data_IF_866676321832
#
_entry.id   IF_866676321832
#
_cell.length_a   1.000
_cell.length_b   1.000
_cell.length_c   1.000
_cell.angle_alpha   90.00
_cell.angle_beta   90.00
_cell.angle_gamma   90.00
#
_symmetry.space_group_name_H-M   'P 1'
#
loop_
_entity.id
_entity.type
_entity.pdbx_description
1 polymer ?
#
# COMPACT_ATOMS: atom_id res chain seq x y z
N UNK A 1 45.49 -31.68 33.45
CA UNK A 1 44.65 -32.00 32.62
C UNK A 1 44.15 -31.07 31.16
N UNK A 2 44.28 -31.79 30.09
CA UNK A 2 44.04 -30.87 28.78
C UNK A 2 42.56 -31.10 28.13
N UNK A 3 42.22 -30.03 27.19
CA UNK A 3 41.07 -30.02 26.93
C UNK A 3 40.78 -31.02 25.68
N UNK A 4 40.18 -32.30 25.54
CA UNK A 4 39.66 -33.02 24.37
C UNK A 4 38.72 -32.80 23.67
N UNK A 5 37.95 -31.33 23.82
CA UNK A 5 37.05 -31.37 22.85
C UNK A 5 35.96 -30.06 23.81
N UNK A 6 35.11 -29.95 22.84
CA UNK A 6 34.07 -29.33 23.33
C UNK A 6 32.88 -29.48 22.29
N UNK A 7 32.15 -29.55 23.08
CA UNK A 7 30.24 -29.75 22.31
C UNK A 7 29.70 -28.17 22.20
N UNK A 8 29.26 -27.65 20.94
CA UNK A 8 28.70 -26.58 20.57
C UNK A 8 27.14 -26.37 20.42
N UNK A 9 26.39 -25.25 21.03
CA UNK A 9 25.12 -25.45 21.14
C UNK A 9 24.52 -24.50 20.54
N UNK A 10 23.70 -23.73 19.58
CA UNK A 10 23.05 -22.46 19.00
C UNK A 10 22.03 -22.03 20.00
N UNK A 11 21.37 -21.22 20.57
CA UNK A 11 20.47 -21.05 20.94
C UNK A 11 19.88 -19.39 20.33
N UNK A 12 18.30 -19.35 20.40
CA UNK A 12 18.03 -18.05 19.72
C UNK A 12 17.63 -16.95 20.75
N UNK A 13 18.68 -16.16 21.08
CA UNK A 13 18.05 -15.43 22.76
C UNK A 13 17.79 -13.84 22.13
N UNK A 14 17.18 -12.90 22.33
CA UNK A 14 16.68 -11.94 22.78
C UNK A 14 17.29 -10.71 23.42
N UNK A 15 18.11 -9.54 23.02
CA UNK A 15 18.16 -8.19 24.09
C UNK A 15 17.11 -7.53 24.16
N UNK A 16 16.45 -7.12 25.10
CA UNK A 16 15.14 -6.31 25.12
C UNK A 16 15.34 -4.78 24.59
N UNK A 17 14.29 -4.47 24.48
CA UNK A 17 14.75 -2.55 23.75
C UNK A 17 15.13 -1.95 25.03
N UNK A 18 16.11 -1.28 24.37
CA UNK A 18 16.85 -0.50 25.77
C UNK A 18 16.92 0.96 25.27
N UNK A 19 15.53 2.06 26.21
CA UNK A 19 15.65 3.04 25.98
C UNK A 19 16.59 3.96 26.72
N UNK A 20 17.41 5.11 25.99
CA UNK A 20 18.07 5.89 26.52
C UNK A 20 18.09 7.30 26.45
N UNK A 21 18.87 7.78 27.12
CA UNK A 21 18.85 9.79 27.42
C UNK A 21 20.07 9.89 26.31
N UNK A 22 20.04 10.49 25.55
CA UNK A 22 21.23 11.20 24.33
C UNK A 22 21.49 12.66 25.10
N UNK A 23 22.58 12.62 25.76
CA UNK A 23 22.85 14.06 25.87
C UNK A 23 23.71 15.20 24.90
N UNK A 24 23.43 15.87 24.35
CA UNK A 24 24.31 16.69 23.18
C UNK A 24 24.38 17.83 24.27
N UNK A 25 26.25 17.80 24.28
CA UNK A 25 26.33 19.26 24.97
C UNK A 25 27.35 20.00 23.81
N UNK A 26 27.35 21.54 23.69
CA UNK A 26 27.55 22.58 23.00
C UNK A 26 28.01 23.09 23.75
N UNK A 27 29.32 23.48 23.84
CA UNK A 27 30.23 24.97 24.38
C UNK A 27 30.22 25.91 23.97
N UNK A 28 29.91 27.13 24.38
CA UNK A 28 30.06 28.45 23.71
C UNK A 28 31.85 28.77 24.37
N UNK A 29 32.46 29.37 23.24
CA UNK A 29 33.59 30.03 22.98
C UNK A 29 33.75 31.60 22.90
N UNK A 30 33.97 32.26 23.99
CA UNK A 30 33.95 33.81 23.75
C UNK A 30 36.06 33.95 24.27
N UNK A 31 36.36 34.97 23.13
CA UNK A 31 37.07 35.44 23.27
C UNK A 31 37.40 36.60 24.74
N UNK A 32 38.68 36.29 25.43
CA UNK A 32 38.81 36.81 26.75
C UNK A 32 39.64 38.37 26.03
N UNK A 33 40.08 38.64 24.73
CA UNK A 33 40.95 39.82 24.69
C UNK A 33 40.04 40.86 23.66
N UNK A 34 39.18 40.33 23.51
CA UNK A 34 37.88 41.20 22.85
C UNK A 34 36.89 41.08 23.07
N UNK A 35 35.76 41.85 23.05
CA UNK A 35 34.56 41.39 23.25
C UNK A 35 33.54 40.90 22.10
N UNK A 36 34.62 40.17 21.19
CA UNK A 36 33.97 39.47 19.61
C UNK A 36 32.46 38.53 19.99
N UNK A 37 32.15 38.23 18.78
CA UNK A 37 31.16 37.14 19.03
C UNK A 37 31.03 35.98 19.79
N UNK A 38 29.91 35.27 20.86
CA UNK A 38 30.41 34.11 21.13
C UNK A 38 29.78 32.84 20.23
N UNK A 39 31.09 31.89 19.94
CA UNK A 39 31.00 31.16 19.06
C UNK A 39 30.67 29.76 19.97
N UNK A 40 29.31 28.97 18.82
CA UNK A 40 28.94 27.62 19.19
C UNK A 40 28.54 26.78 17.99
N UNK A 41 28.79 25.46 17.95
CA UNK A 41 28.37 24.70 17.49
C UNK A 41 26.97 24.62 16.80
N UNK A 42 26.28 24.86 16.03
CA UNK A 42 25.13 24.27 15.33
C UNK A 42 24.51 23.45 15.90
N UNK A 43 22.99 23.29 16.08
CA UNK A 43 22.71 22.38 17.03
C UNK A 43 21.96 21.37 16.06
N UNK A 44 22.38 20.19 16.18
CA UNK A 44 21.92 19.16 15.28
C UNK A 44 20.49 19.30 14.87
N UNK A 45 19.79 19.45 13.65
CA UNK A 45 18.87 18.95 12.80
C UNK A 45 17.65 17.99 13.83
N UNK A 46 16.19 18.56 13.92
CA UNK A 46 15.46 17.45 15.22
C UNK A 46 14.35 17.14 14.22
N UNK A 47 13.40 15.97 14.03
CA UNK A 47 12.27 15.93 13.19
C UNK A 47 11.28 16.44 14.22
N UNK A 48 11.60 17.22 15.56
CA UNK A 48 10.93 18.33 16.39
C UNK A 48 11.52 18.82 16.53
N UNK A 49 11.24 20.43 16.05
CA UNK A 49 12.04 21.29 16.47
C UNK A 49 11.40 21.71 18.49
N UNK A 50 12.88 21.35 19.14
CA UNK A 50 13.04 21.76 20.47
C UNK A 50 12.21 20.24 21.38
N UNK A 51 12.26 19.08 20.45
CA UNK A 51 11.76 17.76 20.94
C UNK A 51 12.87 16.94 21.27
N UNK A 52 12.02 16.26 22.68
CA UNK A 52 12.48 15.13 23.34
C UNK A 52 13.14 14.03 22.42
N UNK A 53 12.65 14.07 21.78
CA UNK A 53 12.67 11.99 20.82
C UNK A 53 13.51 12.33 19.89
N UNK A 54 14.45 11.28 19.53
CA UNK A 54 15.48 11.10 18.27
C UNK A 54 14.26 10.84 17.32
N UNK A 55 15.12 10.97 16.31
CA UNK A 55 14.80 10.75 14.89
C UNK A 55 14.14 9.13 15.17
N UNK A 56 15.28 7.81 15.12
CA UNK A 56 15.21 6.94 15.64
C UNK A 56 14.07 6.25 16.68
N UNK A 57 13.77 6.90 17.90
CA UNK A 57 12.48 6.54 18.66
C UNK A 57 11.23 7.24 17.76
N UNK A 58 11.16 8.07 17.06
CA UNK A 58 10.01 8.04 15.79
C UNK A 58 9.92 7.62 15.39
N UNK A 59 10.50 6.73 14.47
CA UNK A 59 10.70 5.96 13.53
C UNK A 59 10.41 4.60 14.11
N UNK A 60 10.35 4.30 15.63
CA UNK A 60 9.91 2.74 16.09
C UNK A 60 8.65 2.96 16.38
N UNK A 61 7.87 3.99 16.39
CA UNK A 61 6.53 4.47 16.93
C UNK A 61 6.02 4.50 16.06
N UNK A 62 6.34 4.85 14.90
CA UNK A 62 5.96 4.55 13.32
C UNK A 62 5.89 3.79 13.15
N UNK A 63 6.49 2.63 12.69
CA UNK A 63 6.61 1.07 12.16
C UNK A 63 6.03 0.76 13.40
N UNK A 64 6.21 0.56 14.41
CA UNK A 64 5.14 -0.21 15.54
C UNK A 64 3.75 0.09 15.23
N UNK A 65 3.27 1.29 14.61
CA UNK A 65 2.08 1.17 14.83
C UNK A 65 1.18 1.15 13.28
N UNK A 66 2.25 1.30 12.06
CA UNK A 66 1.99 1.34 10.87
C UNK A 66 2.40 -0.03 9.88
N UNK A 67 3.66 -0.70 10.77
CA UNK A 67 3.89 -1.76 9.92
C UNK A 67 3.68 -3.01 11.42
N UNK A 68 3.75 -2.98 12.28
CA UNK A 68 3.55 -4.11 13.19
C UNK A 68 2.06 -3.71 13.60
N UNK A 69 1.23 -2.83 13.19
CA UNK A 69 -0.13 -3.05 13.52
C UNK A 69 -0.38 -2.24 15.11
N UNK A 70 0.41 -1.75 16.22
CA UNK A 70 0.25 -1.62 17.37
C UNK A 70 -0.34 0.16 17.96
N UNK A 71 -1.30 -0.15 18.06
CA UNK A 71 -1.82 1.36 18.09
C UNK A 71 -1.36 1.88 19.66
N UNK A 72 -1.25 3.43 19.16
CA UNK A 72 -0.37 4.69 19.91
C UNK A 72 -0.83 4.17 21.53
N UNK A 73 -2.25 4.45 22.10
CA UNK A 73 -1.71 4.01 23.36
C UNK A 73 -1.61 2.90 23.36
N UNK A 74 -1.66 1.56 23.06
CA UNK A 74 -0.74 0.51 23.80
C UNK A 74 0.72 0.64 23.34
N UNK A 75 1.20 1.63 22.83
CA UNK A 75 2.90 1.87 23.29
C UNK A 75 2.85 3.04 24.04
N UNK A 76 2.20 3.25 24.75
CA UNK A 76 2.70 4.39 25.63
C UNK A 76 2.30 3.55 26.90
N UNK A 77 1.32 2.37 27.06
CA UNK A 77 1.41 1.92 27.98
C UNK A 77 2.73 0.84 27.85
N UNK A 78 2.88 0.64 27.26
CA UNK A 78 5.02 -0.19 26.80
C UNK A 78 6.25 0.40 27.27
N UNK A 79 5.73 2.08 27.02
CA UNK A 79 6.83 3.14 27.60
C UNK A 79 6.72 2.85 28.86
N UNK A 80 5.33 3.10 29.11
CA UNK A 80 5.22 2.99 31.27
C UNK A 80 6.06 2.07 31.74
N UNK A 81 5.59 0.39 31.08
CA UNK A 81 6.31 -0.45 31.26
C UNK A 81 7.86 -0.16 31.91
N UNK A 82 8.68 0.53 30.78
CA UNK A 82 9.68 0.94 30.75
C UNK A 82 10.19 1.78 31.74
N UNK A 83 9.36 2.30 32.21
CA UNK A 83 9.32 3.18 33.30
C UNK A 83 9.74 4.98 32.72
N UNK A 84 8.91 4.89 31.86
CA UNK A 84 8.99 6.54 31.64
C UNK A 84 7.66 6.53 30.72
N UNK A 85 6.80 7.83 31.18
CA UNK A 85 5.70 8.24 31.04
C UNK A 85 5.78 9.25 29.58
N UNK A 86 4.71 8.66 28.76
CA UNK A 86 4.71 9.47 27.56
C UNK A 86 3.28 9.23 27.10
N UNK A 87 2.69 11.01 26.72
CA UNK A 87 1.31 11.09 26.66
C UNK A 87 1.10 10.39 25.25
N UNK A 88 -0.08 10.10 25.40
CA UNK A 88 -0.64 9.65 23.88
C UNK A 88 -0.89 10.68 22.65
N UNK A 89 -1.02 11.99 23.23
CA UNK A 89 -0.89 13.29 22.84
C UNK A 89 0.61 13.45 21.41
N UNK A 90 1.50 13.49 22.75
CA UNK A 90 2.44 13.42 22.34
C UNK A 90 3.03 12.40 21.29
N UNK A 91 2.61 11.10 20.94
CA UNK A 91 3.38 10.44 20.07
C UNK A 91 2.53 10.51 19.12
N UNK A 92 1.30 11.48 18.94
CA UNK A 92 0.48 11.79 17.81
C UNK A 92 0.92 12.55 17.03
N UNK A 93 1.80 13.70 17.99
CA UNK A 93 2.22 15.01 17.26
C UNK A 93 3.60 14.36 16.96
N UNK A 94 4.33 13.37 17.06
CA UNK A 94 5.56 12.94 16.73
C UNK A 94 5.45 12.02 15.20
N UNK A 95 4.33 11.29 15.52
CA UNK A 95 3.41 10.77 14.09
C UNK A 95 3.02 12.01 12.70
N UNK A 96 2.39 12.76 13.40
CA UNK A 96 1.72 13.86 12.33
C UNK A 96 3.52 14.61 11.77
N UNK A 97 4.81 14.76 12.60
CA UNK A 97 5.74 15.22 12.11
C UNK A 97 6.69 14.39 11.05
N UNK A 98 6.44 13.50 11.77
CA UNK A 98 7.20 12.20 10.45
C UNK A 98 6.40 11.90 9.22
N UNK A 99 5.23 12.19 8.87
CA UNK A 99 4.45 12.45 7.88
C UNK A 99 4.33 13.18 7.18
N UNK A 100 4.53 14.98 7.74
CA UNK A 100 4.73 15.89 6.95
C UNK A 100 6.73 15.98 6.37
N UNK A 101 7.17 15.46 7.30
CA UNK A 101 9.00 15.51 6.42
C UNK A 101 8.55 14.06 5.16
N UNK A 102 7.56 13.36 5.45
CA UNK A 102 8.13 12.44 4.52
C UNK A 102 6.93 12.36 3.21
N UNK A 103 6.09 13.33 3.55
CA UNK A 103 4.84 14.21 2.19
C UNK A 103 5.88 14.25 0.86
N UNK A 104 7.05 14.89 1.10
CA UNK A 104 7.30 14.92 -0.55
C UNK A 104 7.81 13.39 -1.00
N UNK A 105 8.62 12.55 -0.32
CA UNK A 105 8.94 11.40 -0.81
C UNK A 105 7.51 10.26 -1.23
N UNK A 106 6.51 10.41 -0.51
CA UNK A 106 5.12 10.30 -0.83
C UNK A 106 4.42 10.72 -1.99
N UNK A 107 4.58 11.71 -1.90
CA UNK A 107 4.08 12.94 -3.81
C UNK A 107 4.78 12.16 -4.75
N UNK A 108 6.04 11.70 -4.79
CA UNK A 108 6.76 11.24 -5.42
C UNK A 108 6.65 10.05 -5.84
N UNK A 109 6.28 8.95 -4.96
CA UNK A 109 5.48 7.66 -5.03
C UNK A 109 4.07 8.00 -5.93
N UNK A 110 2.97 8.42 -5.62
CA UNK A 110 2.13 9.17 -6.16
C UNK A 110 2.24 9.91 -7.61
N UNK A 111 2.92 9.89 -7.91
CA UNK A 111 3.15 10.75 -9.19
C UNK A 111 4.19 9.09 -10.30
N UNK A 112 5.11 8.91 -9.72
CA UNK A 112 5.42 7.34 -10.24
C UNK A 112 3.98 6.60 -10.43
N UNK A 113 2.99 5.98 -9.46
CA UNK A 113 1.79 5.34 -9.75
C UNK A 113 0.68 6.06 -11.01
N UNK A 114 1.08 7.01 -10.90
CA UNK A 114 0.12 7.65 -11.97
C UNK A 114 0.63 8.17 -12.94
N UNK A 115 2.04 7.96 -13.47
CA UNK A 115 2.82 7.85 -14.53
C UNK A 115 3.02 6.49 -14.81
N UNK A 116 2.92 5.37 -14.12
CA UNK A 116 2.17 4.08 -15.53
C UNK A 116 1.14 3.85 -16.08
N UNK A 117 1.95 3.09 -16.88
CA UNK A 117 0.51 2.61 -18.13
C UNK A 117 -0.81 2.04 -17.57
N UNK A 118 -0.36 1.24 -16.29
CA UNK A 118 -1.13 0.07 -15.74
C UNK A 118 -1.36 0.51 -14.59
N UNK A 119 -2.58 0.75 -13.52
CA UNK A 119 -2.72 0.38 -12.11
C UNK A 119 -4.18 -0.02 -11.67
N UNK A 120 -3.34 -0.66 -10.45
CA UNK A 120 -4.62 -1.58 -9.67
C UNK A 120 -5.41 0.09 -8.95
N UNK A 121 -6.81 -0.34 -8.93
CA UNK A 121 -7.31 0.38 -7.70
C UNK A 121 -8.56 -0.34 -7.23
N UNK A 122 -8.28 -0.24 -5.66
CA UNK A 122 -9.57 -0.28 -4.85
C UNK A 122 -9.68 0.46 -3.68
N UNK A 123 -10.53 0.08 -2.61
CA UNK A 123 -11.08 1.37 -1.51
C UNK A 123 -11.05 0.56 -0.32
N UNK A 124 -11.03 1.16 1.00
CA UNK A 124 -11.39 0.38 1.83
C UNK A 124 -12.07 1.22 2.94
N UNK A 125 -13.07 0.98 3.86
CA UNK A 125 -13.16 1.90 4.40
C UNK A 125 -12.52 1.93 5.93
N UNK A 126 -12.68 3.70 6.13
CA UNK A 126 -11.52 4.71 7.29
C UNK A 126 -12.65 5.16 8.21
N UNK A 127 -12.91 4.30 9.10
CA UNK A 127 -13.64 5.20 10.23
C UNK A 127 -12.52 6.83 10.87
N UNK A 128 -13.21 7.38 10.81
CA UNK A 128 -12.61 8.99 11.32
C UNK A 128 -13.30 9.82 12.37
N UNK A 129 -12.86 9.93 13.35
CA UNK A 129 -13.50 10.76 14.52
C UNK A 129 -14.03 12.22 14.26
N UNK A 130 -15.38 11.91 14.01
CA UNK A 130 -15.82 13.52 14.06
C UNK A 130 -16.28 14.04 15.16
N UNK A 131 -15.14 14.46 15.99
CA UNK A 131 -15.19 15.17 17.13
C UNK A 131 -16.47 15.95 17.83
N UNK A 132 -16.99 16.80 16.57
CA UNK A 132 -18.34 17.61 16.66
C UNK A 132 -19.54 16.89 17.08
N UNK A 133 -19.82 15.68 16.64
CA UNK A 133 -20.65 14.74 16.28
C UNK A 133 -20.54 13.57 17.41
N UNK A 134 -19.50 13.62 18.27
CA UNK A 134 -18.74 12.43 18.98
C UNK A 134 -19.23 11.33 18.45
N UNK A 135 -19.15 10.68 17.34
CA UNK A 135 -18.75 9.27 16.67
C UNK A 135 -18.11 9.54 15.24
N UNK A 136 -17.76 8.39 14.87
CA UNK A 136 -17.23 8.13 13.92
C UNK A 136 -17.93 8.33 12.58
N UNK A 137 -17.15 9.08 11.45
CA UNK A 137 -18.08 8.89 10.01
C UNK A 137 -16.87 7.79 9.15
N UNK A 138 -17.90 7.62 8.32
CA UNK A 138 -17.20 6.90 7.23
C UNK A 138 -16.21 6.88 5.92
N UNK A 139 -15.08 7.48 6.20
CA UNK A 139 -14.32 8.27 5.17
C UNK A 139 -13.55 7.26 4.51
N UNK A 140 -12.64 6.86 3.27
CA UNK A 140 -12.20 5.87 2.85
C UNK A 140 -10.80 6.13 2.46
N UNK A 141 -9.64 5.20 2.38
CA UNK A 141 -8.88 4.79 1.78
C UNK A 141 -8.66 4.31 0.35
N UNK A 142 -8.23 5.19 -0.67
CA UNK A 142 -8.08 4.50 -2.48
C UNK A 142 -6.61 4.29 -2.33
N UNK A 143 -6.58 2.76 -2.48
CA UNK A 143 -5.03 2.12 -2.77
C UNK A 143 -5.09 1.94 -4.47
N UNK A 144 -3.52 2.69 -4.45
CA UNK A 144 -3.36 2.50 -6.24
C UNK A 144 -2.23 1.79 -6.15
N UNK A 145 -1.95 0.74 -6.96
CA UNK A 145 -0.90 -0.09 -6.68
C UNK A 145 -0.58 -0.33 -8.02
N UNK A 146 0.93 -0.50 -8.49
CA UNK A 146 1.98 -0.95 -9.65
C UNK A 146 2.63 -2.16 -9.18
N UNK A 147 2.42 -3.31 -9.86
CA UNK A 147 3.52 -4.72 -9.71
C UNK A 147 3.01 -5.24 -11.11
N UNK A 148 4.56 -4.80 -11.94
CA UNK A 148 4.82 -5.37 -12.83
C UNK A 148 5.36 -7.36 -13.09
N UNK A 149 6.16 -7.31 -11.57
CA UNK A 149 5.99 -8.64 -11.54
C UNK A 149 5.88 -9.68 -12.20
N UNK A 150 4.36 -10.24 -12.44
CA UNK A 150 3.78 -11.29 -12.90
C UNK A 150 4.09 -11.82 -14.28
N UNK A 151 4.47 -10.08 -15.20
CA UNK A 151 4.80 -10.45 -16.71
C UNK A 151 6.00 -10.01 -17.23
N UNK A 152 7.21 -10.20 -16.01
CA UNK A 152 8.06 -9.41 -16.26
C UNK A 152 8.69 -8.32 -16.56
N UNK A 153 7.52 -7.56 -16.43
CA UNK A 153 7.74 -5.57 -16.97
C UNK A 153 9.02 -5.07 -15.91
N UNK A 154 8.72 -4.03 -16.68
CA UNK A 154 10.14 -3.32 -16.07
C UNK A 154 9.64 -2.01 -14.38
N UNK A 155 8.85 -1.79 -14.24
CA UNK A 155 8.37 -1.37 -13.45
C UNK A 155 7.75 -1.69 -11.94
N UNK A 156 8.97 -1.14 -10.78
CA UNK A 156 8.84 -1.86 -9.67
C UNK A 156 7.74 -1.56 -9.26
N UNK A 157 7.27 -2.95 -8.20
CA UNK A 157 6.02 -2.75 -6.84
C UNK A 157 6.04 -1.46 -6.39
N UNK A 158 4.90 -0.43 -6.36
CA UNK A 158 4.53 0.57 -5.64
C UNK A 158 3.08 0.64 -5.29
N UNK A 159 2.64 0.62 -3.61
CA UNK A 159 1.19 1.24 -3.46
C UNK A 159 1.44 2.28 -2.60
N UNK A 160 0.72 3.13 -3.25
CA UNK A 160 0.27 4.61 -2.56
C UNK A 160 -1.34 4.49 -1.85
N UNK A 161 -1.35 4.93 -1.43
CA UNK A 161 -2.85 4.97 -0.04
C UNK A 161 -3.35 6.18 -0.42
N UNK A 162 -4.26 6.92 -0.71
CA UNK A 162 -4.88 8.35 -0.68
C UNK A 162 -6.53 8.12 -0.07
N UNK A 163 -6.26 9.22 1.08
CA UNK A 163 -7.65 9.31 2.12
C UNK A 163 -8.67 10.63 1.09
N UNK A 164 -9.68 10.00 1.42
CA UNK A 164 -10.78 10.90 0.97
C UNK A 164 -12.12 10.79 2.02
N UNK A 165 -12.88 11.82 1.98
CA UNK A 165 -13.73 12.11 3.15
C UNK A 165 -14.98 10.94 3.14
N UNK A 166 -15.55 10.50 2.04
CA UNK A 166 -16.40 9.56 1.57
C UNK A 166 -15.80 8.86 0.45
N UNK A 167 -16.77 7.61 0.11
CA UNK A 167 -16.88 7.34 -1.10
C UNK A 167 -17.31 7.68 -2.57
N UNK A 168 -17.66 9.11 -2.35
CA UNK A 168 -17.83 9.46 -3.54
C UNK A 168 -16.97 9.25 -4.96
N UNK A 169 -17.21 9.25 -6.42
CA UNK A 169 -16.43 8.46 -7.39
C UNK A 169 -15.43 10.07 -7.84
N UNK A 170 -16.21 11.38 -7.29
CA UNK A 170 -15.00 12.09 -7.46
C UNK A 170 -13.85 12.79 -7.07
N UNK A 171 -13.71 11.53 -6.26
CA UNK A 171 -12.61 11.51 -5.29
C UNK A 171 -11.20 10.84 -6.17
N UNK A 172 -12.05 9.59 -7.04
CA UNK A 172 -11.18 8.73 -7.76
C UNK A 172 -10.63 10.04 -9.10
N UNK A 173 -11.78 10.30 -9.92
CA UNK A 173 -11.69 11.41 -10.86
C UNK A 173 -10.44 12.56 -10.66
N UNK A 174 -10.49 13.17 -9.36
CA UNK A 174 -9.33 13.78 -8.82
C UNK A 174 -8.20 13.39 -8.61
N UNK A 175 -8.17 12.16 -8.24
CA UNK A 175 -6.80 11.36 -7.81
C UNK A 175 -6.11 10.85 -9.45
N UNK A 176 -6.92 10.28 -10.21
CA UNK A 176 -6.57 10.21 -11.49
C UNK A 176 -6.67 11.06 -12.73
N UNK A 177 -6.73 12.44 -12.09
CA UNK A 177 -6.70 13.47 -13.26
C UNK A 177 -5.40 13.23 -14.40
N UNK A 178 -4.37 12.92 -13.94
CA UNK A 178 -3.28 13.15 -14.76
C UNK A 178 -2.79 11.74 -15.09
N UNK A 179 -3.81 10.71 -15.00
CA UNK A 179 -3.65 9.14 -15.23
C UNK A 179 -4.21 8.91 -17.07
N UNK A 180 -3.27 8.30 -17.67
CA UNK A 180 -3.82 7.70 -18.73
C UNK A 180 -3.15 6.18 -19.07
N UNK A 181 -4.44 5.09 -19.43
CA UNK A 181 -3.89 4.15 -19.21
C UNK A 181 -4.88 2.98 -19.00
N UNK A 182 -4.55 1.74 -18.61
CA UNK A 182 -5.50 0.80 -17.94
C UNK A 182 -6.03 0.94 -16.05
N UNK A 183 -6.87 1.05 -15.68
CA UNK A 183 -7.06 1.18 -14.49
C UNK A 183 -7.95 -0.21 -14.20
N UNK A 184 -7.25 -1.04 -13.63
CA UNK A 184 -7.45 -2.31 -13.16
C UNK A 184 -8.36 -2.10 -11.75
N UNK A 185 -9.87 -2.67 -11.65
CA UNK A 185 -10.86 -2.27 -10.38
C UNK A 185 -11.90 -3.18 -10.43
N UNK A 186 -12.37 -2.85 -9.13
CA UNK A 186 -13.80 -3.68 -9.08
C UNK A 186 -14.83 -3.46 -9.51
N UNK A 187 -16.36 -3.45 -9.82
CA UNK A 187 -17.14 -3.02 -10.41
C UNK A 187 -17.79 -1.59 -9.71
N UNK A 188 -17.19 -1.15 -8.81
CA UNK A 188 -17.52 -0.50 -8.43
C UNK A 188 -18.31 1.28 -9.72
N UNK A 189 -19.52 1.52 -9.34
CA UNK A 189 -19.86 2.36 -10.66
C UNK A 189 -19.03 4.28 -10.49
N UNK A 190 -18.44 4.01 -9.69
CA UNK A 190 -17.85 5.61 -9.71
C UNK A 190 -16.77 5.58 -10.12
N UNK A 191 -16.10 4.28 -11.03
CA UNK A 191 -15.14 4.55 -11.97
C UNK A 191 -15.75 4.57 -13.53
N UNK A 192 -17.18 4.73 -13.67
CA UNK A 192 -17.83 4.86 -15.07
C UNK A 192 -17.68 6.44 -15.68
N UNK A 193 -17.57 7.49 -15.14
CA UNK A 193 -16.93 8.80 -15.46
C UNK A 193 -15.54 8.69 -16.28
N UNK A 194 -14.65 7.58 -15.81
CA UNK A 194 -13.40 7.83 -16.66
C UNK A 194 -12.89 7.37 -17.77
N UNK A 195 -13.83 7.37 -18.16
CA UNK A 195 -14.17 6.11 -19.63
C UNK A 195 -14.73 7.02 -20.51
N UNK A 196 -15.17 8.22 -20.16
CA UNK A 196 -15.11 9.79 -21.24
C UNK A 196 -14.39 10.05 -21.84
N UNK A 197 -14.35 10.61 -23.23
CA UNK A 197 -12.91 10.81 -24.40
C UNK A 197 -12.63 12.13 -23.92
N UNK A 198 -13.78 13.08 -23.24
CA UNK A 198 -13.77 14.91 -23.02
C UNK A 198 -13.00 14.74 -21.45
N UNK A 199 -12.69 13.58 -21.14
CA UNK A 199 -11.82 13.74 -19.74
C UNK A 199 -10.47 14.42 -19.57
N UNK A 200 -10.04 15.30 -19.03
CA UNK A 200 -9.15 15.75 -18.92
C UNK A 200 -8.01 14.60 -18.30
N UNK A 201 -6.79 15.08 -19.24
CA UNK A 201 -6.02 13.14 -19.09
C UNK A 201 -6.34 12.57 -20.07
N UNK A 202 -7.34 12.27 -21.00
CA UNK A 202 -7.89 10.92 -21.84
C UNK A 202 -8.57 10.15 -21.30
N UNK A 203 -9.61 9.22 -22.18
CA UNK A 203 -10.39 8.17 -21.62
C UNK A 203 -9.33 6.65 -20.74
N UNK A 204 -9.74 6.60 -19.96
CA UNK A 204 -9.42 5.48 -19.46
C UNK A 204 -9.37 4.37 -19.54
N UNK A 205 -8.98 2.93 -19.66
CA UNK A 205 -9.79 1.53 -20.16
C UNK A 205 -9.72 1.22 -18.72
N UNK A 206 -10.53 0.93 -18.43
CA UNK A 206 -11.59 -0.08 -17.22
C UNK A 206 -11.01 -1.93 -17.43
N UNK A 207 -10.51 -2.04 -16.43
CA UNK A 207 -10.20 -3.50 -16.66
C UNK A 207 -10.97 -4.17 -15.26
N UNK A 208 -11.60 -4.85 -15.19
CA UNK A 208 -12.47 -5.45 -14.32
C UNK A 208 -11.64 -7.02 -13.61
N UNK A 209 -12.11 -7.24 -12.32
CA UNK A 209 -11.90 -8.06 -12.00
C UNK A 209 -12.79 -9.64 -11.97
N UNK A 210 -11.92 -10.18 -12.57
CA UNK A 210 -13.23 -11.57 -12.51
C UNK A 210 -13.14 -12.12 -11.41
N UNK A 211 -12.33 -12.03 -10.51
CA UNK A 211 -12.70 -12.99 -9.38
C UNK A 211 -13.68 -12.25 -8.33
N UNK A 212 -13.99 -10.97 -8.38
CA UNK A 212 -15.19 -10.15 -8.36
C UNK A 212 -16.78 -10.87 -9.27
N UNK A 213 -16.95 -11.41 -10.12
CA UNK A 213 -17.56 -12.11 -10.60
C UNK A 213 -17.51 -13.78 -10.65
N UNK A 214 -16.51 -13.87 -9.94
CA UNK A 214 -16.38 -15.54 -9.63
C UNK A 214 -17.43 -15.47 -8.01
N UNK A 215 -17.20 -14.54 -7.44
CA UNK A 215 -17.63 -14.42 -5.88
C UNK A 215 -18.68 -14.28 -5.97
N UNK A 216 -19.81 -13.69 -7.01
CA UNK A 216 -20.87 -13.73 -7.07
C UNK A 216 -21.75 -14.95 -7.14
N UNK A 217 -21.17 -15.62 -8.05
CA UNK A 217 -21.51 -17.69 -8.48
C UNK A 217 -21.23 -17.98 -6.93
N UNK A 218 -20.16 -17.58 -6.63
CA UNK A 218 -19.35 -18.87 -4.97
C UNK A 218 -20.76 -18.43 -4.50
N UNK A 219 -20.93 -17.16 -3.81
CA UNK A 219 -22.37 -16.77 -2.78
C UNK A 219 -23.29 -17.53 -3.15
N UNK A 220 -23.51 -17.42 -4.25
CA UNK A 220 -25.71 -18.53 -4.74
C UNK A 220 -25.02 -19.77 -4.35
N UNK A 221 -23.48 -20.36 -4.91
CA UNK A 221 -23.44 -22.14 -4.56
C UNK A 221 -23.60 -22.10 -3.14
N UNK A 222 -23.07 -21.25 -2.10
CA UNK A 222 -22.92 -21.24 -0.75
C UNK A 222 -24.63 -21.63 -0.08
N UNK A 223 -24.96 -20.87 -0.94
CA UNK A 223 -26.36 -20.62 -0.15
C UNK A 223 -27.11 -21.65 -0.88
N UNK A 224 -27.33 -22.04 -2.08
CA UNK A 224 -28.26 -22.90 -2.89
C UNK A 224 -27.95 -24.55 -3.44
N UNK A 225 -26.19 -24.49 -3.03
CA UNK A 225 -25.98 -25.69 -4.11
C UNK A 225 -26.29 -25.79 -5.61
N UNK A 226 -26.88 -24.35 -6.17
CA UNK A 226 -26.79 -24.88 -7.49
C UNK A 226 -26.21 -25.32 -8.70
N UNK A 227 -26.42 -26.28 -9.02
CA UNK A 227 -25.66 -26.79 -10.31
C UNK A 227 -25.44 -25.85 -11.48
N UNK A 228 -26.02 -24.60 -11.50
CA UNK A 228 -25.35 -23.88 -12.71
C UNK A 228 -24.41 -22.92 -12.31
N UNK A 229 -24.51 -22.47 -10.67
CA UNK A 229 -23.63 -21.75 -10.43
C UNK A 229 -22.04 -22.79 -9.92
N UNK A 230 -22.35 -23.79 -9.42
CA UNK A 230 -21.07 -24.71 -9.90
C UNK A 230 -20.50 -25.26 -11.14
N UNK A 231 -21.12 -24.68 -12.00
CA UNK A 231 -20.70 -25.30 -13.10
C UNK A 231 -19.86 -23.91 -13.75
N UNK A 232 -20.60 -22.04 -13.46
CA UNK A 232 -20.18 -20.68 -13.51
C UNK A 232 -18.65 -20.93 -12.78
N UNK A 233 -18.14 -21.53 -11.58
CA UNK A 233 -17.12 -21.70 -11.22
C UNK A 233 -15.86 -22.74 -11.76
N UNK A 234 -17.01 -23.85 -12.05
CA UNK A 234 -15.42 -24.91 -13.06
C UNK A 234 -15.23 -24.10 -14.27
N UNK A 235 -16.21 -23.52 -14.76
CA UNK A 235 -16.02 -22.71 -16.17
C UNK A 235 -14.67 -21.64 -15.67
N UNK A 236 -14.76 -20.76 -14.63
CA UNK A 236 -14.12 -19.92 -14.17
C UNK A 236 -12.91 -20.14 -13.75
N UNK A 237 -12.48 -21.67 -13.14
CA UNK A 237 -11.38 -22.50 -12.78
C UNK A 237 -10.41 -22.71 -13.73
N UNK A 238 -10.76 -23.26 -14.91
CA UNK A 238 -10.48 -23.61 -16.34
C UNK A 238 -9.71 -22.08 -16.47
N UNK A 239 -10.04 -20.92 -16.45
CA UNK A 239 -9.16 -19.56 -16.91
C UNK A 239 -8.40 -19.17 -16.08
N UNK A 240 -8.56 -19.70 -14.68
CA UNK A 240 -7.24 -19.59 -13.23
C UNK A 240 -6.27 -20.67 -13.59
N UNK A 241 -6.19 -21.88 -13.95
CA UNK A 241 -5.49 -22.91 -14.49
C UNK A 241 -4.75 -22.25 -15.79
N UNK A 242 -5.12 -21.81 -16.87
CA UNK A 242 -4.65 -21.15 -17.99
C UNK A 242 -3.66 -20.12 -17.70
N UNK A 243 -3.56 -19.06 -16.47
CA UNK A 243 -3.35 -17.91 -15.63
C UNK A 243 -2.27 -18.33 -15.15
N UNK A 244 -2.65 -19.48 -14.17
CA UNK A 244 -1.56 -19.96 -13.47
C UNK A 244 0.11 -20.61 -13.99
N UNK A 245 -0.21 -21.51 -15.24
CA UNK A 245 0.80 -21.80 -16.23
C UNK A 245 1.71 -20.49 -16.70
N UNK A 246 0.88 -19.17 -17.29
CA UNK A 246 1.56 -18.29 -18.05
C UNK A 246 1.55 -17.05 -17.26
N UNK A 247 2.14 -17.46 -15.71
CA UNK A 247 2.35 -16.72 -14.75
C UNK A 247 4.50 -16.54 -14.85
N UNK A 248 4.55 -15.04 -15.18
CA UNK A 248 5.91 -14.97 -15.46
C UNK A 248 6.58 -14.94 -16.93
N UNK A 249 5.32 -15.14 -18.09
CA UNK A 249 5.82 -15.17 -19.08
C UNK A 249 5.74 -13.35 -19.53
N UNK A 250 6.10 -13.38 -20.58
CA UNK A 250 6.22 -11.62 -21.11
C UNK A 250 4.41 -11.56 -21.72
N UNK A 251 4.27 -10.01 -21.64
CA UNK A 251 3.40 -9.64 -21.89
C UNK A 251 2.44 -10.31 -22.98
N UNK A 252 3.42 -10.31 -24.30
CA UNK A 252 3.19 -10.73 -25.54
C UNK A 252 2.90 -11.84 -25.71
N UNK A 253 3.69 -13.15 -25.28
CA UNK A 253 3.58 -14.64 -25.01
C UNK A 253 2.05 -15.09 -23.96
N UNK A 254 1.87 -13.94 -23.14
CA UNK A 254 0.56 -14.25 -22.34
C UNK A 254 -0.23 -14.08 -22.78
N UNK A 255 -0.41 -12.89 -23.96
CA UNK A 255 -1.67 -12.64 -24.90
C UNK A 255 -1.95 -13.66 -26.13
N UNK A 256 -0.47 -14.32 -26.71
CA UNK A 256 -0.76 -15.50 -27.62
C UNK A 256 -1.52 -16.63 -26.78
N UNK A 257 -1.28 -17.04 -25.35
CA UNK A 257 -2.13 -18.30 -24.74
C UNK A 257 -2.95 -17.79 -24.44
N UNK A 258 -3.64 -16.63 -24.07
CA UNK A 258 -4.58 -16.19 -23.71
C UNK A 258 -5.90 -16.12 -24.99
N UNK A 259 -5.26 -15.90 -26.31
CA UNK A 259 -6.25 -15.72 -27.13
C UNK A 259 -6.22 -17.11 -27.82
N UNK A 260 -5.22 -18.12 -27.94
CA UNK A 260 -5.67 -19.39 -28.26
C UNK A 260 -6.23 -20.33 -27.34
N UNK A 261 -5.95 -20.20 -26.04
CA UNK A 261 -6.55 -21.20 -24.79
C UNK A 261 -7.91 -20.58 -24.40
N UNK A 262 -7.78 -19.64 -24.02
CA UNK A 262 -8.52 -18.63 -22.48
C UNK A 262 -9.86 -18.06 -23.52
N UNK A 263 -9.83 -17.23 -24.38
CA UNK A 263 -10.51 -16.75 -25.50
C UNK A 263 -11.69 -17.88 -25.54
N UNK A 264 -11.60 -18.74 -26.30
CA UNK A 264 -12.56 -19.95 -26.45
C UNK A 264 -13.26 -20.33 -25.49
N UNK A 265 -12.49 -20.68 -24.34
CA UNK A 265 -13.17 -20.92 -23.00
C UNK A 265 -14.23 -19.51 -22.36
N UNK A 266 -14.20 -18.04 -22.75
CA UNK A 266 -14.72 -17.58 -22.41
C UNK A 266 -15.98 -16.70 -23.19
N UNK A 267 -15.63 -17.00 -24.44
CA UNK A 267 -16.62 -16.98 -25.46
C UNK A 267 -17.71 -17.83 -25.06
N UNK A 268 -17.63 -18.84 -24.70
CA UNK A 268 -18.22 -20.13 -24.70
C UNK A 268 -18.94 -20.02 -23.67
N UNK A 269 -18.66 -19.76 -22.58
CA UNK A 269 -18.89 -19.37 -21.12
C UNK A 269 -20.36 -17.82 -20.99
N UNK A 270 -19.58 -17.05 -22.43
CA UNK A 270 -20.83 -15.69 -22.42
C UNK A 270 -22.27 -16.31 -23.09
N UNK A 271 -22.15 -17.18 -23.90
CA UNK A 271 -22.89 -17.70 -25.12
C UNK A 271 -23.94 -18.43 -23.72
N UNK A 272 -23.42 -19.47 -22.97
CA UNK A 272 -23.98 -20.48 -22.10
C UNK A 272 -24.54 -19.86 -20.89
N UNK A 273 -23.92 -17.76 -20.55
CA UNK A 273 -24.43 -17.18 -19.47
C UNK A 273 -25.69 -16.85 -19.80
N UNK A 274 -25.79 -16.29 -21.46
CA UNK A 274 -27.30 -15.81 -21.80
C UNK A 274 -28.24 -16.93 -21.95
N UNK A 275 -27.85 -18.10 -22.38
CA UNK A 275 -29.07 -19.42 -21.97
C UNK A 275 -29.49 -19.06 -20.69
N UNK A 276 -28.65 -19.57 -19.56
CA UNK A 276 -28.87 -19.57 -18.17
C UNK A 276 -29.90 -18.86 -18.18
N UNK A 277 -29.73 -16.87 -18.44
CA UNK A 277 -30.13 -16.12 -17.72
C UNK A 277 -31.56 -16.20 -18.57
N UNK A 278 -31.91 -16.70 -20.00
CA UNK A 278 -33.20 -16.57 -20.41
C UNK A 278 -34.53 -17.83 -19.41
N UNK A 279 -33.77 -18.60 -18.76
CA UNK A 279 -34.41 -19.36 -18.04
C UNK A 279 -34.60 -19.42 -17.01
N UNK A 280 -33.64 -18.44 -16.36
CA UNK A 280 -33.93 -18.29 -15.39
C UNK A 280 -34.78 -17.46 -14.39
N UNK A 281 -35.06 -17.10 -13.50
CA UNK A 281 -36.28 -16.33 -12.93
C UNK A 281 -35.47 -14.88 -12.37
N UNK A 282 -35.95 -14.16 -13.05
CA UNK A 282 -35.25 -12.55 -13.12
C UNK A 282 -35.02 -12.20 -12.05
N UNK A 283 -35.78 -12.43 -10.52
CA UNK A 283 -35.43 -11.57 -9.46
C UNK A 283 -34.46 -12.97 -8.53
N UNK A 284 -34.00 -14.24 -9.25
CA UNK A 284 -32.75 -14.65 -8.76
C UNK A 284 -31.48 -14.63 -8.29
N UNK A 285 -31.31 -15.09 -7.62
CA UNK A 285 -29.60 -14.44 -6.66
C UNK A 285 -28.70 -14.77 -8.12
N UNK A 286 -28.64 -16.22 -8.48
CA UNK A 286 -28.12 -16.83 -9.71
C UNK A 286 -28.11 -15.39 -11.30
N UNK A 287 -29.35 -14.94 -11.70
CA UNK A 287 -29.48 -14.32 -12.30
C UNK A 287 -28.94 -12.80 -11.85
N UNK A 288 -29.06 -12.07 -10.74
CA UNK A 288 -27.90 -11.09 -10.23
C UNK A 288 -26.97 -11.34 -10.77
N UNK A 289 -26.01 -12.67 -10.38
CA UNK A 289 -24.68 -12.85 -10.49
C UNK A 289 -24.10 -13.10 -11.82
N UNK A 290 -25.61 -13.47 -13.02
CA UNK A 290 -24.84 -13.72 -14.33
C UNK A 290 -24.84 -12.13 -14.75
N UNK A 291 -26.28 -11.27 -14.68
CA UNK A 291 -26.33 -9.90 -14.93
C UNK A 291 -25.19 -9.27 -14.77
N UNK A 292 -24.84 -9.24 -13.30
CA UNK A 292 -23.64 -8.62 -13.29
C UNK A 292 -21.99 -8.81 -14.11
N UNK A 293 -21.88 -10.26 -14.67
CA UNK A 293 -21.17 -10.65 -15.05
C UNK A 293 -21.25 -10.17 -16.69
N UNK A 294 -22.04 -10.28 -17.30
CA UNK A 294 -22.41 -10.11 -18.64
C UNK A 294 -22.15 -8.19 -18.86
N UNK A 295 -22.77 -7.45 -17.86
CA UNK A 295 -22.57 -5.97 -17.32
C UNK A 295 -21.33 -5.23 -17.45
N UNK A 296 -20.24 -6.11 -17.26
CA UNK A 296 -18.65 -6.16 -17.04
C UNK A 296 -18.04 -7.00 -18.01
N UNK A 297 -18.67 -7.33 -19.20
CA UNK A 297 -18.17 -8.05 -19.64
C UNK A 297 -17.18 -7.69 -20.84
N UNK A 298 -16.91 -6.25 -21.46
CA UNK A 298 -16.26 -5.86 -22.21
C UNK A 298 -14.66 -5.51 -21.25
N UNK A 299 -15.07 -5.15 -19.52
CA UNK A 299 -13.22 -4.45 -18.79
C UNK A 299 -12.85 -5.96 -18.86
N UNK A 300 -13.86 -7.24 -18.16
CA UNK A 300 -13.69 -8.79 -17.94
C UNK A 300 -12.56 -8.79 -19.20
N UNK A 301 -12.97 -8.85 -20.46
CA UNK A 301 -12.36 -9.07 -21.62
C UNK A 301 -10.97 -8.75 -21.80
N UNK A 302 -10.67 -7.23 -21.25
CA UNK A 302 -9.80 -6.72 -21.38
C UNK A 302 -8.31 -7.14 -21.32
N UNK A 303 -7.93 -8.45 -20.80
CA UNK A 303 -6.75 -9.30 -20.51
C UNK A 303 -6.44 -10.11 -21.26
N UNK A 304 -7.63 -10.23 -22.31
CA UNK A 304 -7.10 -11.43 -23.41
C UNK A 304 -6.22 -10.36 -24.60
N UNK A 305 -6.66 -9.11 -24.45
CA UNK A 305 -5.82 -8.23 -25.73
C UNK A 305 -4.48 -7.91 -24.97
N UNK A 306 -4.35 -7.32 -23.74
CA UNK A 306 -3.24 -6.78 -22.99
C UNK A 306 -2.69 -7.62 -22.16
N UNK A 307 -1.54 -8.63 -22.20
CA UNK A 307 -1.06 -9.25 -21.67
C UNK A 307 -0.37 -8.73 -20.41
N UNK A 308 -0.23 -7.44 -19.95
CA UNK A 308 0.11 -6.31 -18.50
C UNK A 308 -0.97 -6.77 -17.79
N UNK A 309 -2.24 -7.15 -18.43
CA UNK A 309 -3.83 -7.01 -17.25
C UNK A 309 -3.56 -8.45 -16.51
N UNK A 310 -3.96 -7.97 -15.78
CA UNK A 310 -4.05 -9.47 -15.05
C UNK A 310 -5.95 -9.84 -15.02
N UNK A 311 -5.71 -10.80 -14.57
CA UNK A 311 -7.14 -11.51 -14.41
C UNK A 311 -8.33 -11.43 -13.61
N UNK A 312 -7.32 -10.87 -11.77
CA UNK A 312 -7.92 -10.34 -10.72
C UNK A 312 -7.16 -8.94 -11.00
N UNK A 313 -7.63 -8.54 -9.62
CA UNK A 313 -7.41 -7.78 -8.80
C UNK A 313 -6.46 -7.55 -7.51
N UNK A 314 -6.41 -9.32 -7.33
CA UNK A 314 -5.75 -9.99 -5.67
C UNK A 314 -4.34 -9.07 -5.68
N UNK A 315 -3.84 -8.46 -6.56
CA UNK A 315 -2.47 -7.66 -6.02
C UNK A 315 -2.80 -6.17 -4.88
N UNK A 316 -3.66 -5.46 -5.33
CA UNK A 316 -4.16 -4.23 -4.71
C UNK A 316 -5.06 -4.52 -3.52
N UNK A 317 -5.78 -5.89 -3.64
CA UNK A 317 -6.67 -6.77 -2.59
C UNK A 317 -5.61 -6.68 -1.13
N UNK A 318 -4.51 -7.52 -2.03
CA UNK A 318 -3.41 -7.77 -0.83
C UNK A 318 -2.45 -6.20 -0.12
N UNK A 319 -2.71 -4.98 -1.06
CA UNK A 319 -2.29 -3.98 -0.24
C UNK A 319 -2.89 -3.54 0.73
N UNK A 320 -4.24 -3.48 0.77
CA UNK A 320 -5.70 -3.30 1.64
C UNK A 320 -4.85 -4.27 2.73
N UNK A 321 -4.88 -5.32 3.21
CA UNK A 321 -5.10 -6.18 4.05
C UNK A 321 -3.93 -5.59 5.24
N UNK A 322 -2.81 -4.43 5.17
CA UNK A 322 -2.24 -3.77 6.37
C UNK A 322 -3.67 -2.84 6.44
N UNK A 323 -4.16 -2.00 5.86
CA UNK A 323 -4.95 -1.01 6.34
C UNK A 323 -6.16 -1.56 7.31
N UNK A 324 -6.79 -2.58 6.93
CA UNK A 324 -7.58 -3.51 7.56
C UNK A 324 -7.42 -3.73 8.83
N UNK A 325 -6.21 -4.15 9.12
CA UNK A 325 -5.28 -5.02 10.23
C UNK A 325 -5.01 -3.95 11.05
N UNK A 326 -4.39 -3.00 10.85
CA UNK A 326 -4.80 -2.13 11.73
C UNK A 326 -5.53 -1.06 12.11
N UNK A 327 -6.85 -1.12 10.92
CA UNK A 327 -7.91 -0.75 11.17
C UNK A 327 -8.40 -1.68 12.32
N UNK A 328 -8.55 -2.62 12.83
CA UNK A 328 -9.04 -3.31 13.75
C UNK A 328 -8.53 -3.38 14.64
N UNK A 329 -7.49 -3.00 15.11
CA UNK A 329 -6.40 -2.94 16.33
C UNK A 329 -6.60 -1.19 16.53
N UNK A 330 -6.60 -0.36 16.10
CA UNK A 330 -6.83 1.08 16.06
C UNK A 330 -8.11 1.45 16.47
N UNK A 331 -9.20 1.00 15.48
CA UNK A 331 -10.91 0.87 15.68
C UNK A 331 -11.32 2.76 14.60
N UNK A 332 -10.24 3.34 15.10
CA UNK A 332 -10.24 4.73 13.64
C UNK A 332 -9.30 5.90 14.48
N UNK A 333 -9.50 6.58 13.03
CA UNK A 333 -8.51 7.81 13.08
C UNK A 333 -8.79 8.90 13.87
N UNK A 334 -8.24 9.40 14.52
CA UNK A 334 -8.70 10.44 15.41
C UNK A 334 -9.00 11.53 14.68
N UNK A 335 -8.43 11.85 13.68
CA UNK A 335 -8.94 13.51 12.48
C UNK A 335 -8.58 13.18 11.23
N UNK A 336 -8.95 13.42 10.32
CA UNK A 336 -9.06 14.17 8.64
C UNK A 336 -7.05 13.55 8.66
N UNK A 337 -6.91 14.48 9.46
CA UNK A 337 -5.26 14.98 9.47
C UNK A 337 -4.36 13.81 9.60
N UNK A 338 -5.29 12.99 11.24
CA UNK A 338 -4.88 11.69 11.13
C UNK A 338 -4.64 10.64 10.47
N UNK A 339 -5.72 10.74 9.23
CA UNK A 339 -6.06 9.48 8.29
C UNK A 339 -5.22 10.47 6.91
N UNK A 340 -4.88 10.76 7.08
CA UNK A 340 -3.53 11.68 5.90
C UNK A 340 -2.26 11.05 6.12
N UNK A 341 -1.84 11.39 7.61
CA UNK A 341 -0.76 11.12 8.00
C UNK A 341 -0.72 9.53 7.76
N UNK A 342 -1.55 8.92 8.06
CA UNK A 342 -1.89 6.76 7.96
C UNK A 342 -1.83 6.75 6.56
N UNK A 343 -2.50 7.31 5.59
CA UNK A 343 -2.56 7.29 4.23
C UNK A 343 -0.94 6.94 3.96
N UNK A 344 0.02 8.31 3.95
CA UNK A 344 1.18 8.73 4.36
C UNK A 344 2.50 7.50 4.41
N UNK A 345 2.39 7.38 5.80
CA UNK A 345 2.96 6.55 6.34
C UNK A 345 2.81 5.20 6.17
N UNK A 346 1.69 4.99 5.44
CA UNK A 346 1.55 3.11 4.99
C UNK A 346 2.33 3.15 3.57
N UNK A 347 1.82 3.97 2.85
CA UNK A 347 2.17 3.81 1.36
C UNK A 347 3.48 3.77 1.69
N UNK A 348 4.35 4.52 2.02
CA UNK A 348 6.11 4.66 2.17
C UNK A 348 6.84 3.02 3.06
N UNK A 349 5.80 2.57 4.08
CA UNK A 349 6.29 1.58 4.58
C UNK A 349 5.41 0.23 3.84
N UNK A 350 4.54 0.32 3.04
CA UNK A 350 4.37 -0.80 2.96
C UNK A 350 4.99 -0.97 1.28
N UNK A 351 5.24 -0.22 0.65
CA UNK A 351 6.14 -0.22 -0.40
C UNK A 351 7.73 -0.34 -0.11
N UNK A 352 7.81 -0.08 1.27
CA UNK A 352 8.98 -0.67 1.38
C UNK A 352 9.77 -2.36 1.86
N UNK A 353 8.41 -2.67 2.09
CA UNK A 353 8.10 -4.14 2.28
C UNK A 353 7.85 -4.99 1.03
N UNK A 354 7.18 -4.59 -0.15
CA UNK A 354 7.03 -4.54 -1.50
C UNK A 354 8.14 -5.36 -1.89
N UNK A 355 9.74 -3.94 -0.87
CA UNK A 355 10.98 -4.11 -1.51
C UNK A 355 11.45 -5.59 -0.59
N UNK A 356 10.87 -5.98 0.28
CA UNK A 356 11.78 -6.85 1.43
C UNK A 356 12.67 -6.11 2.07
N UNK A 357 12.31 -4.53 2.38
CA UNK A 357 13.11 -4.06 3.15
C UNK A 357 12.57 -4.22 4.66
N UNK A 358 13.51 -4.12 5.56
CA UNK A 358 13.20 -4.01 7.20
C UNK A 358 12.73 -2.80 7.29
N UNK A 359 11.30 -2.40 7.45
CA UNK A 359 10.42 -0.46 7.98
C UNK A 359 11.49 0.33 8.59
N UNK A 360 11.89 -0.88 9.79
CA UNK A 360 12.53 0.25 10.89
C UNK A 360 14.10 0.65 10.69
N UNK A 361 15.00 -0.06 9.63
CA UNK A 361 16.40 0.22 9.19
C UNK A 361 16.27 1.32 8.06
N UNK A 362 15.09 0.93 7.31
CA UNK A 362 14.90 1.74 5.74
C UNK A 362 14.68 3.11 6.59
N UNK A 363 13.58 3.46 7.39
CA UNK A 363 12.48 4.44 7.91
C UNK A 363 13.10 5.35 8.67
N UNK A 364 14.18 4.64 9.69
CA UNK A 364 15.17 5.59 10.38
C UNK A 364 16.07 6.40 9.57
N UNK A 365 16.88 5.47 8.26
CA UNK A 365 18.05 6.27 7.72
C UNK A 365 17.00 7.38 6.58
N UNK A 366 16.47 6.95 6.23
CA UNK A 366 15.38 8.09 5.04
C UNK A 366 15.30 9.19 6.15
N UNK A 367 14.28 9.22 7.42
CA UNK A 367 13.75 10.41 7.58
C UNK A 367 15.42 11.18 8.63
N UNK A 368 16.40 10.23 9.23
CA UNK A 368 17.38 11.23 9.30
C UNK A 368 18.41 11.98 7.99
N UNK A 369 18.55 11.19 6.98
CA UNK A 369 18.77 12.07 6.02
C UNK A 369 17.50 13.20 5.48
N UNK A 370 16.36 13.08 5.37
CA UNK A 370 16.12 14.75 5.07
C UNK A 370 15.81 15.37 6.13
N UNK A 371 15.58 15.11 7.64
CA UNK A 371 15.90 16.03 8.65
C UNK A 371 17.05 16.90 8.94
N UNK A 372 18.25 15.64 8.68
CA UNK A 372 19.53 16.51 8.93
C UNK A 372 19.69 17.18 7.50
N UNK A 373 18.74 17.64 6.92
CA UNK A 373 19.31 18.12 5.07
C UNK A 373 20.31 17.25 3.76
N UNK A 374 20.95 16.23 4.62
CA UNK A 374 21.84 15.53 4.13
C UNK A 374 21.19 15.03 2.71
N UNK A 375 20.09 14.70 2.50
CA UNK A 375 19.23 14.44 1.12
C UNK A 375 18.05 15.84 0.60
N UNK A 376 18.68 16.50 -0.10
CA UNK A 376 17.99 17.85 -0.44
C UNK A 376 16.46 16.94 -1.33
N UNK A 377 15.89 17.97 -1.43
CA UNK A 377 14.39 17.81 -2.09
C UNK A 377 14.39 17.27 -4.20
N UNK A 378 15.27 17.32 -4.66
CA UNK A 378 15.93 17.83 -5.78
C UNK A 378 16.76 15.90 -5.81
N UNK A 379 17.12 15.13 -4.57
CA UNK A 379 17.43 13.75 -4.46
C UNK A 379 16.89 13.06 -4.07
N UNK A 380 15.69 12.88 -3.80
CA UNK A 380 14.64 12.24 -3.24
C UNK A 380 14.36 11.03 -3.33
N UNK A 381 14.55 11.11 -5.10
CA UNK A 381 14.64 9.52 -5.76
C UNK A 381 15.42 8.78 -5.30
N UNK A 382 16.73 8.87 -4.81
CA UNK A 382 17.56 8.25 -4.28
C UNK A 382 17.03 7.25 -2.72
N UNK A 383 16.30 8.14 -2.27
CA UNK A 383 15.62 7.74 -0.97
C UNK A 383 14.22 6.50 -1.18
N UNK A 384 13.89 5.90 -2.23
CA UNK A 384 12.87 5.48 -2.95
C UNK A 384 13.18 3.64 -2.81
N UNK A 385 12.58 2.90 -1.99
CA UNK A 385 12.99 1.92 -1.68
C UNK A 385 13.73 0.84 -2.76
N UNK A 386 13.73 0.88 -3.68
CA UNK A 386 14.48 0.08 -4.51
C UNK A 386 16.22 1.15 -4.69
N UNK A 387 15.83 2.16 -4.60
CA UNK A 387 17.36 2.82 -5.06
C UNK A 387 17.85 2.71 -3.62
N UNK A 388 17.48 2.87 -2.63
CA UNK A 388 17.74 2.56 -0.88
C UNK A 388 18.80 1.32 -1.23
N UNK A 389 17.92 0.28 -1.63
CA UNK A 389 18.06 -1.03 -1.41
C UNK A 389 19.72 -1.42 -2.32
N UNK A 390 19.23 -0.71 -3.56
CA UNK A 390 20.99 -0.77 -4.68
C UNK A 390 22.04 -0.04 -3.83
N UNK A 391 22.16 1.11 -3.55
CA UNK A 391 22.71 2.01 -2.68
C UNK A 391 23.37 1.34 -1.50
N UNK A 392 22.47 0.96 -0.62
CA UNK A 392 23.22 -0.22 0.24
C UNK A 392 23.75 -1.41 -0.12
N UNK A 393 23.49 -1.65 -0.60
CA UNK A 393 24.37 -3.58 -1.69
C UNK A 393 25.64 -3.04 -1.59
N UNK A 394 25.40 -1.76 -2.57
CA UNK A 394 26.96 -1.68 -3.06
C UNK A 394 27.67 -1.19 -2.02
N UNK A 395 26.98 -0.35 -0.98
CA UNK A 395 28.33 0.30 0.14
C UNK A 395 29.05 -1.09 0.57
N UNK A 396 27.34 -2.44 1.30
CA UNK A 396 28.05 -3.66 1.48
C UNK A 396 29.04 -4.42 0.85
N UNK A 397 28.96 -4.18 -0.66
CA UNK A 397 29.96 -4.68 -1.02
C UNK A 397 31.90 -3.73 -1.43
N UNK A 398 31.60 -3.06 -1.39
CA UNK A 398 32.79 -1.77 -1.50
C UNK A 398 33.23 -2.03 0.16
N UNK A 399 32.55 -2.34 1.38
CA UNK A 399 32.95 -2.38 2.42
C UNK A 399 33.69 -4.09 3.06
N UNK A 400 33.24 -5.33 2.24
CA UNK A 400 33.89 -6.57 2.06
C UNK A 400 35.29 -6.55 1.23
#
# INVERSE_FOLDING_TARGET
MHMIGEDVSEQLDVIPAVLRVKRIRRPRYGCRSCEGAVVQAKAPSRLVDNGMATTALVTSIVVGKFAWHLPLNRQTHMFRGLGIELDRSTLVHWVLRAAWWLRPLYMLLVDMVLASPKVFCDDTPMPVLDRRRRRTRTARFWSYAVDDRPWQGPAVPIVVYIFAEDRKGQHVHEHLTRFNGVLQVDGYTGYRGLTKPDRPGGAITLAYCLAHARRQFFEVYRKSTSSLAAEALQRIGMVYQIEERIRGLTATERVTVRQSQTKPILEAFKVWLMQCLAEESAKSSLAEAIRYTLNHWDGLMVFLTDGRVEVDSNIVERTIRPIALGRRNALFAGSARGAEAWAILSSIINTAKLHELDPQTYLADVLERIVSGQTKVNSLHELLPWAWKAARAEQMVAAA
#
